data_IF_820987317591
#
_entry.id   IF_820987317591
#
_cell.length_a   1.000
_cell.length_b   1.000
_cell.length_c   1.000
_cell.angle_alpha   90.00
_cell.angle_beta   90.00
_cell.angle_gamma   90.00
#
_symmetry.space_group_name_H-M   'P 1'
#
loop_
_entity.id
_entity.type
_entity.pdbx_description
1 polymer ?
#
# COMPACT_ATOMS: atom_id res chain seq x y z
N UNK A 1 -35.51 -11.03 3.62
CA UNK A 1 -35.39 -9.82 2.69
C UNK A 1 -33.69 -10.69 2.32
N UNK A 2 -34.04 -10.83 0.72
CA UNK A 2 -32.95 -11.02 -0.07
C UNK A 2 -31.42 -10.06 -0.29
N UNK A 3 -30.75 -10.12 0.49
CA UNK A 3 -29.51 -8.87 0.85
C UNK A 3 -28.56 -9.80 -0.71
N UNK A 4 -28.48 -8.40 -1.15
CA UNK A 4 -27.53 -8.29 -2.35
C UNK A 4 -26.72 -9.17 -2.79
N UNK A 5 -27.26 -9.75 -3.83
CA UNK A 5 -25.85 -10.99 -4.85
C UNK A 5 -24.86 -9.65 -5.44
N UNK A 6 -24.05 -9.46 -4.64
CA UNK A 6 -22.72 -9.04 -5.38
C UNK A 6 -21.77 -9.54 -6.78
N UNK A 7 -22.98 -9.18 -7.84
CA UNK A 7 -22.39 -9.42 -8.80
C UNK A 7 -21.12 -8.79 -9.22
N UNK A 8 -20.24 -9.41 -9.18
CA UNK A 8 -18.20 -8.87 -9.15
C UNK A 8 -17.84 -7.17 -8.58
N UNK A 9 -17.84 -7.53 -7.33
CA UNK A 9 -17.42 -5.90 -7.19
C UNK A 9 -16.11 -6.14 -7.36
N UNK A 10 -15.59 -4.97 -7.70
CA UNK A 10 -13.66 -4.74 -8.05
C UNK A 10 -13.91 -3.87 -6.73
N UNK A 11 -12.56 -3.34 -6.62
CA UNK A 11 -12.03 -2.84 -5.86
C UNK A 11 -12.14 -3.56 -4.34
N UNK A 12 -11.92 -4.32 -3.37
CA UNK A 12 -12.10 -4.92 -2.32
C UNK A 12 -11.06 -5.67 -1.50
N UNK A 13 -11.09 -5.10 -0.63
CA UNK A 13 -9.61 -5.59 0.52
C UNK A 13 -10.16 -6.46 1.74
N UNK A 14 -8.84 -7.29 2.41
CA UNK A 14 -9.09 -8.42 3.12
C UNK A 14 -8.01 -8.15 4.25
N UNK A 15 -8.58 -7.79 5.27
CA UNK A 15 -7.35 -7.83 6.68
C UNK A 15 -7.96 -9.02 7.29
N UNK A 16 -6.83 -9.40 8.42
CA UNK A 16 -7.30 -10.61 9.73
C UNK A 16 -6.84 -9.53 10.84
N UNK A 17 -7.26 -9.96 11.65
CA UNK A 17 -6.69 -9.34 13.34
C UNK A 17 -6.13 -10.38 13.88
N UNK A 18 -5.85 -10.21 15.03
CA UNK A 18 -5.04 -11.13 15.60
C UNK A 18 -5.60 -12.45 16.39
N UNK A 19 -7.10 -12.24 16.28
CA UNK A 19 -8.41 -12.90 17.06
C UNK A 19 -9.06 -13.70 15.71
N UNK A 20 -7.93 -13.99 14.64
CA UNK A 20 -8.63 -14.92 13.43
C UNK A 20 -9.57 -14.65 12.77
N UNK A 21 -10.39 -12.91 13.03
CA UNK A 21 -11.67 -12.52 12.48
C UNK A 21 -10.81 -11.61 11.38
N UNK A 22 -11.68 -12.01 10.35
CA UNK A 22 -11.84 -11.59 8.61
C UNK A 22 -12.43 -10.34 8.58
N UNK A 23 -12.27 -9.24 7.89
CA UNK A 23 -12.61 -8.37 7.56
C UNK A 23 -12.78 -7.92 6.13
N UNK A 24 -13.94 -7.91 5.13
CA UNK A 24 -13.74 -7.93 4.00
C UNK A 24 -14.45 -6.53 3.49
N UNK A 25 -13.91 -5.59 3.69
CA UNK A 25 -14.08 -4.19 2.59
C UNK A 25 -14.38 -4.69 1.15
N UNK A 26 -15.40 -4.14 -0.16
CA UNK A 26 -15.46 -4.00 -1.01
C UNK A 26 -16.55 -2.83 -1.69
N UNK A 27 -16.13 -2.31 -2.88
CA UNK A 27 -16.94 -1.13 -3.19
C UNK A 27 -18.31 -1.76 -3.26
N UNK A 28 -18.73 -0.66 -2.65
CA UNK A 28 -20.64 -0.63 -2.73
C UNK A 28 -20.95 0.48 -4.03
N UNK A 29 -21.18 0.19 -5.29
CA UNK A 29 -21.49 1.09 -6.03
C UNK A 29 -22.77 0.76 -5.89
N UNK A 30 -23.32 2.01 -6.04
CA UNK A 30 -24.87 2.21 -6.64
C UNK A 30 -26.25 2.03 -5.17
N UNK A 31 -25.61 1.39 -4.33
CA UNK A 31 -26.33 0.76 -2.74
C UNK A 31 -26.87 2.08 -2.16
N UNK A 32 -26.84 3.30 -2.60
CA UNK A 32 -27.19 4.12 -1.57
C UNK A 32 -25.56 4.75 -0.92
N UNK A 33 -24.28 4.53 -1.60
CA UNK A 33 -23.43 4.96 -1.35
C UNK A 33 -22.50 4.30 -0.55
N UNK A 34 -23.09 3.36 0.04
CA UNK A 34 -22.57 2.11 1.11
C UNK A 34 -21.08 1.20 0.89
N UNK A 35 -20.35 1.75 1.44
CA UNK A 35 -19.02 1.15 1.25
C UNK A 35 -18.68 -0.49 1.60
N UNK A 36 -20.15 -1.17 2.08
CA UNK A 36 -20.11 -2.47 2.31
C UNK A 36 -19.11 -3.39 3.21
N UNK A 37 -19.06 -3.49 3.87
CA UNK A 37 -17.99 -4.60 5.41
C UNK A 37 -18.89 -5.44 5.74
N UNK A 38 -17.82 -6.93 5.38
CA UNK A 38 -18.51 -7.86 5.76
C UNK A 38 -17.32 -8.80 6.94
N UNK A 39 -17.57 -8.93 7.73
CA UNK A 39 -16.89 -9.91 8.76
C UNK A 39 -17.07 -11.60 9.18
N UNK A 40 -16.01 -12.36 9.03
CA UNK A 40 -16.19 -13.78 9.62
C UNK A 40 -15.32 -14.59 10.79
N UNK A 41 -15.16 -14.69 11.62
CA UNK A 41 -14.26 -15.68 12.71
C UNK A 41 -14.23 -16.82 12.15
N UNK A 42 -12.88 -17.37 11.95
CA UNK A 42 -12.62 -18.66 11.71
C UNK A 42 -13.35 -19.55 10.68
N UNK A 43 -13.64 -20.40 10.43
CA UNK A 43 -14.58 -20.48 9.77
C UNK A 43 -16.53 -20.59 9.48
N UNK A 44 -16.80 -19.97 10.20
CA UNK A 44 -18.19 -19.28 10.57
C UNK A 44 -18.19 -18.85 9.23
N UNK A 45 -20.12 -18.83 9.11
CA UNK A 45 -20.91 -17.79 7.70
C UNK A 45 -20.28 -16.26 7.75
N UNK A 46 -20.01 -15.23 6.72
CA UNK A 46 -19.75 -14.16 6.52
C UNK A 46 -21.14 -13.48 7.53
N UNK A 47 -20.81 -12.37 7.88
CA UNK A 47 -22.06 -11.46 8.43
C UNK A 47 -21.69 -9.98 8.08
N UNK A 48 -22.78 -9.33 7.74
CA UNK A 48 -22.68 -7.76 7.42
C UNK A 48 -22.57 -6.93 8.73
N UNK A 49 -21.29 -6.43 8.33
CA UNK A 49 -21.01 -5.09 9.55
C UNK A 49 -22.29 -3.83 9.11
N UNK A 50 -22.15 -2.68 10.15
CA UNK A 50 -22.64 -1.43 9.78
C UNK A 50 -21.85 -0.94 8.79
N UNK A 51 -22.54 -0.25 8.00
CA UNK A 51 -21.75 0.75 6.89
C UNK A 51 -20.92 1.87 7.59
N UNK A 52 -19.60 1.97 7.15
CA UNK A 52 -18.58 2.88 7.79
C UNK A 52 -19.45 4.44 7.14
N UNK A 53 -20.09 4.74 6.34
CA UNK A 53 -20.56 5.84 5.82
C UNK A 53 -22.04 6.04 6.31
N UNK A 54 -22.35 5.54 6.99
CA UNK A 54 -23.80 5.67 7.34
C UNK A 54 -24.04 7.02 7.93
N UNK A 55 -22.82 7.29 8.84
CA UNK A 55 -22.77 8.64 9.21
C UNK A 55 -22.26 10.34 8.48
N UNK A 56 -22.43 9.71 7.24
CA UNK A 56 -21.11 10.61 6.51
C UNK A 56 -21.31 10.50 5.49
N UNK A 57 -22.82 10.30 4.37
CA UNK A 57 -23.16 9.45 3.28
C UNK A 57 -22.51 10.16 2.26
N UNK A 58 -21.37 9.77 1.45
CA UNK A 58 -21.46 10.60 0.39
C UNK A 58 -22.28 10.05 -1.33
N UNK A 59 -22.53 11.31 -1.56
CA UNK A 59 -22.90 11.64 -3.16
C UNK A 59 -22.55 10.48 -4.41
N UNK A 60 -20.95 10.34 -4.14
CA UNK A 60 -20.37 9.03 -5.20
C UNK A 60 -20.03 8.02 -4.65
N UNK A 61 -19.84 7.08 -5.74
CA UNK A 61 -19.44 5.66 -5.48
C UNK A 61 -17.96 5.52 -4.87
N UNK A 62 -18.09 5.44 -3.48
CA UNK A 62 -16.83 4.84 -2.80
C UNK A 62 -15.82 3.78 -3.49
N UNK A 63 -14.78 4.44 -3.88
CA UNK A 63 -13.79 3.46 -5.18
C UNK A 63 -12.57 3.24 -4.36
N UNK A 64 -11.80 2.07 -4.47
CA UNK A 64 -10.51 1.80 -4.06
C UNK A 64 -10.10 1.71 -2.86
N UNK A 65 -11.26 1.35 -2.11
CA UNK A 65 -10.72 1.27 -0.34
C UNK A 65 -9.42 0.28 -0.05
N UNK A 66 -8.99 0.77 0.83
CA UNK A 66 -7.80 0.46 1.55
C UNK A 66 -8.05 -0.20 3.25
N UNK A 67 -7.65 -1.03 3.62
CA UNK A 67 -8.42 -1.24 5.23
C UNK A 67 -6.60 -2.07 5.74
N UNK A 68 -6.44 -1.46 6.82
CA UNK A 68 -5.88 -2.11 8.13
C UNK A 68 -6.06 -2.01 9.05
N UNK A 69 -5.63 -3.24 9.89
CA UNK A 69 -5.85 -3.63 11.07
C UNK A 69 -4.60 -3.67 12.35
N UNK A 70 -4.89 -2.18 13.26
CA UNK A 70 -3.41 -2.85 14.08
C UNK A 70 -3.55 -3.71 15.35
N UNK A 71 -2.66 -3.94 16.12
CA UNK A 71 -2.07 -4.44 16.92
C UNK A 71 -3.38 -4.52 18.39
N UNK A 72 -3.77 -3.43 18.08
CA UNK A 72 -4.84 -3.15 19.49
C UNK A 72 -6.07 -3.57 18.48
N UNK A 73 -6.33 -3.91 17.56
CA UNK A 73 -7.74 -4.18 16.96
C UNK A 73 -8.54 -3.63 16.32
N UNK A 74 -7.97 -1.94 16.34
CA UNK A 74 -8.51 -0.88 15.74
C UNK A 74 -8.24 -1.50 14.32
N UNK A 75 -9.70 -0.88 13.58
CA UNK A 75 -9.91 -0.81 12.02
C UNK A 75 -9.82 0.61 11.75
N UNK A 76 -8.97 0.92 10.19
CA UNK A 76 -8.78 2.05 9.68
C UNK A 76 -9.19 1.70 8.38
N UNK A 77 -9.66 2.69 7.95
CA UNK A 77 -10.32 2.48 6.12
C UNK A 77 -9.52 3.95 5.51
N UNK A 78 -9.27 3.60 4.59
CA UNK A 78 -9.16 4.85 3.37
C UNK A 78 -9.68 5.14 2.14
N UNK A 79 -10.10 5.39 1.65
CA UNK A 79 -11.13 4.98 0.17
C UNK A 79 -11.13 6.66 -0.39
N UNK A 80 -11.66 6.33 -1.66
CA UNK A 80 -11.77 7.52 -2.57
C UNK A 80 -12.92 8.42 -2.74
N UNK A 81 -13.11 9.15 -3.16
CA UNK A 81 -14.64 10.04 -3.05
C UNK A 81 -14.96 10.09 -1.95
N UNK A 82 -14.46 10.57 -0.66
CA UNK A 82 -15.47 11.38 0.29
C UNK A 82 -16.22 12.60 0.27
N UNK A 83 -17.34 12.51 1.17
CA UNK A 83 -18.56 14.02 0.78
C UNK A 83 -17.35 15.23 1.02
N UNK A 84 -16.45 15.39 1.90
CA UNK A 84 -15.73 16.47 1.59
C UNK A 84 -14.43 16.61 0.57
N UNK A 85 -13.44 15.51 0.54
CA UNK A 85 -12.27 15.12 -0.17
C UNK A 85 -11.86 13.78 -0.74
N UNK A 86 -11.66 13.93 -2.03
CA UNK A 86 -11.28 13.02 -2.30
C UNK A 86 -10.65 11.81 -1.91
N UNK A 87 -9.87 12.37 -1.12
CA UNK A 87 -9.23 11.09 -0.19
C UNK A 87 -9.72 11.37 1.46
N UNK A 88 -10.48 10.05 2.10
CA UNK A 88 -10.84 10.35 3.22
C UNK A 88 -10.84 9.02 4.04
N UNK A 89 -10.76 9.37 5.05
CA UNK A 89 -10.33 8.40 6.55
C UNK A 89 -11.06 8.41 7.36
N UNK A 90 -11.56 6.53 7.90
CA UNK A 90 -12.49 6.10 8.84
C UNK A 90 -11.42 5.47 10.42
N UNK A 91 -11.93 5.35 11.26
CA UNK A 91 -11.62 4.48 12.29
C UNK A 91 -12.79 3.67 13.08
N UNK A 92 -12.78 2.72 13.48
CA UNK A 92 -13.22 1.81 14.12
C UNK A 92 -12.49 0.88 15.55
N UNK A 93 -12.55 1.35 16.51
CA UNK A 93 -11.74 0.71 18.09
C UNK A 93 -12.64 -0.34 18.50
N UNK A 94 -14.01 -1.02 18.04
CA UNK A 94 -14.92 -1.54 18.49
C UNK A 94 -15.36 -3.09 17.43
N UNK A 95 -13.78 -2.99 16.11
CA UNK A 95 -14.10 -4.23 15.62
C UNK A 95 -15.21 -3.95 14.52
N UNK A 96 -15.11 -2.90 13.73
CA UNK A 96 -16.18 -2.24 13.10
C UNK A 96 -17.77 -2.43 13.16
N UNK A 97 -17.66 -1.97 14.53
CA UNK A 97 -19.31 -2.02 14.75
C UNK A 97 -19.77 -0.43 14.56
N UNK A 98 -19.08 0.20 14.86
CA UNK A 98 -19.04 1.79 15.01
C UNK A 98 -18.14 2.34 13.93
N UNK A 99 -18.66 3.35 13.64
CA UNK A 99 -17.75 4.31 12.86
C UNK A 99 -17.98 6.12 13.34
N UNK A 100 -17.20 6.41 13.26
CA UNK A 100 -17.41 7.87 13.21
C UNK A 100 -17.73 8.70 12.30
N UNK A 101 -17.85 10.04 12.04
CA UNK A 101 -16.99 11.13 11.00
C UNK A 101 -16.60 10.94 10.13
N UNK A 102 -16.11 10.75 8.97
CA UNK A 102 -14.71 10.48 8.05
C UNK A 102 -13.96 11.69 8.20
N UNK A 103 -12.48 11.92 8.53
CA UNK A 103 -11.62 12.81 8.26
C UNK A 103 -11.01 13.43 6.54
N UNK A 104 -11.33 14.07 6.71
CA UNK A 104 -10.49 14.80 5.23
C UNK A 104 -8.65 14.46 5.43
N UNK A 105 -8.39 14.08 4.15
CA UNK A 105 -6.88 13.51 3.73
C UNK A 105 -6.37 14.46 2.75
N UNK A 106 -6.82 14.36 1.68
CA UNK A 106 -6.16 14.93 0.47
C UNK A 106 -7.37 15.02 -0.58
N UNK A 107 -7.22 16.10 -1.20
CA UNK A 107 -7.86 16.50 -2.64
C UNK A 107 -7.04 15.47 -3.79
N UNK A 108 -5.88 14.82 -3.74
CA UNK A 108 -5.52 13.91 -4.41
C UNK A 108 -7.03 12.84 -5.28
N UNK A 109 -7.05 13.11 -6.47
CA UNK A 109 -7.96 12.28 -7.42
C UNK A 109 -7.25 11.13 -7.74
N UNK A 110 -5.91 10.68 -7.89
CA UNK A 110 -5.65 9.35 -8.03
C UNK A 110 -5.82 8.60 -7.43
N UNK A 111 -5.96 7.26 -8.13
CA UNK A 111 -6.68 5.86 -7.58
C UNK A 111 -5.66 5.57 -6.60
N UNK A 112 -6.47 4.31 -6.05
CA UNK A 112 -5.78 3.37 -5.06
C UNK A 112 -5.08 4.35 -4.04
N UNK A 113 -5.59 5.09 -3.02
CA UNK A 113 -4.98 5.48 -1.59
C UNK A 113 -4.42 4.09 -0.69
N UNK A 114 -3.37 4.26 0.18
CA UNK A 114 -2.92 2.85 0.93
C UNK A 114 -3.22 3.37 2.25
N UNK A 115 -2.87 2.52 3.26
CA UNK A 115 -3.22 2.83 5.06
C UNK A 115 -2.48 1.83 5.49
N UNK A 116 -1.36 2.43 6.34
CA UNK A 116 -0.85 1.58 7.42
C UNK A 116 -0.62 2.18 8.89
N UNK A 117 -0.77 1.53 9.69
CA UNK A 117 -0.35 1.98 11.37
C UNK A 117 0.57 1.67 12.29
N UNK A 118 1.60 2.86 12.81
CA UNK A 118 2.60 1.79 13.47
C UNK A 118 1.82 1.61 14.99
N UNK A 119 2.71 0.62 15.75
CA UNK A 119 2.52 0.64 16.91
C UNK A 119 2.16 1.63 18.16
N UNK A 120 2.28 2.67 17.59
CA UNK A 120 2.41 3.73 18.84
C UNK A 120 0.50 4.74 18.01
N UNK A 121 0.16 3.87 17.54
CA UNK A 121 -1.27 4.70 17.13
C UNK A 121 -0.75 5.56 15.82
N UNK A 122 0.28 5.96 15.53
CA UNK A 122 0.16 7.21 14.23
C UNK A 122 -0.31 6.12 13.44
N UNK A 123 -1.12 6.33 12.08
CA UNK A 123 -1.44 6.15 10.76
C UNK A 123 -0.64 7.04 9.90
N UNK A 124 -0.34 5.92 8.65
CA UNK A 124 0.66 6.32 7.32
C UNK A 124 -0.50 6.63 6.34
N UNK A 125 -0.89 6.86 5.09
CA UNK A 125 -1.65 7.24 4.30
C UNK A 125 -0.75 7.12 2.78
N UNK A 126 -0.48 7.23 1.75
CA UNK A 126 -0.41 7.39 0.86
C UNK A 126 -1.21 7.70 -0.11
N UNK A 127 -1.42 8.51 -0.79
CA UNK A 127 -2.25 9.05 -1.86
C UNK A 127 -1.34 8.06 -3.59
N UNK A 128 -2.90 8.30 -4.12
CA UNK A 128 -1.71 7.65 -5.68
C UNK A 128 -0.63 8.29 -6.65
N UNK A 129 -0.29 10.03 -5.90
CA UNK A 129 0.69 10.30 -6.44
C UNK A 129 2.03 10.26 -5.91
N UNK A 130 1.91 9.31 -4.71
CA UNK A 130 3.00 9.06 -3.79
C UNK A 130 3.25 10.01 -2.90
N UNK A 131 2.12 10.88 -1.95
CA UNK A 131 2.27 11.53 -1.47
C UNK A 131 2.13 10.91 -0.18
N UNK A 132 2.45 11.21 1.11
CA UNK A 132 3.04 10.74 2.33
C UNK A 132 2.14 11.74 3.64
N UNK A 133 0.64 11.39 4.04
CA UNK A 133 0.18 11.92 5.09
C UNK A 133 0.28 10.98 6.41
N UNK A 134 0.78 11.77 7.32
CA UNK A 134 0.60 11.04 9.11
C UNK A 134 -0.20 11.72 9.63
N UNK A 135 -1.26 10.67 10.19
CA UNK A 135 -1.92 11.08 11.41
C UNK A 135 -1.34 10.98 12.66
N UNK A 136 -1.06 11.96 13.10
CA UNK A 136 -0.97 11.61 15.15
C UNK A 136 -1.91 10.78 15.41
N UNK A 137 -0.91 10.71 17.00
CA UNK A 137 -2.08 10.13 17.58
C UNK A 137 -3.14 10.88 18.31
N UNK A 138 -3.04 11.98 18.30
CA UNK A 138 -3.67 13.37 18.47
C UNK A 138 -5.04 13.21 17.79
N UNK A 139 -5.21 12.48 16.64
CA UNK A 139 -5.69 12.88 15.35
C UNK A 139 -5.38 14.49 14.16
N UNK A 140 -4.21 14.50 14.29
CA UNK A 140 -3.87 15.85 13.47
C UNK A 140 -2.90 14.89 12.02
N UNK A 141 -3.79 15.73 10.64
CA UNK A 141 -2.97 14.80 9.94
C UNK A 141 -1.59 16.14 9.46
N UNK A 142 -0.70 15.62 9.29
CA UNK A 142 0.46 16.25 8.89
C UNK A 142 1.07 15.64 7.46
N UNK A 143 1.18 16.87 6.70
CA UNK A 143 1.92 16.49 5.14
C UNK A 143 3.25 16.24 5.15
N UNK A 144 3.67 14.92 4.31
CA UNK A 144 5.28 14.70 4.73
C UNK A 144 5.73 15.03 3.31
N UNK A 145 5.14 15.45 1.86
CA UNK A 145 5.80 15.57 0.70
C UNK A 145 5.28 14.29 -0.27
N UNK A 146 5.98 14.37 -1.07
CA UNK A 146 5.87 13.13 -2.10
C UNK A 146 6.98 11.97 -1.88
N UNK A 147 7.24 11.19 -1.80
CA UNK A 147 7.87 9.91 -1.25
C UNK A 147 8.20 9.13 -2.74
N UNK A 148 7.34 9.19 -3.40
CA UNK A 148 7.37 7.98 -4.32
C UNK A 148 7.27 8.40 -5.74
N UNK A 149 7.25 8.67 -6.89
CA UNK A 149 6.88 9.00 -7.71
C UNK A 149 6.13 8.30 -8.42
N UNK A 150 4.82 8.30 -8.39
CA UNK A 150 3.79 7.82 -8.94
C UNK A 150 2.84 8.67 -9.40
N UNK A 151 1.75 8.22 -10.64
CA UNK A 151 0.84 8.45 -11.22
C UNK A 151 -0.28 8.06 -10.94
N UNK A 152 -1.61 8.42 -11.63
CA UNK A 152 -3.14 7.80 -10.78
C UNK A 152 -3.29 6.86 -10.97
N UNK A 153 -2.58 5.88 -12.00
CA UNK A 153 -2.88 4.49 -11.94
C UNK A 153 -1.14 3.53 -11.56
N UNK A 154 -0.09 4.14 -10.88
CA UNK A 154 0.44 3.27 -10.49
C UNK A 154 0.87 3.16 -9.47
N UNK A 155 -0.84 3.15 -8.53
CA UNK A 155 -0.65 1.79 -7.53
C UNK A 155 0.36 2.15 -6.30
N UNK A 156 0.76 2.83 -5.81
CA UNK A 156 1.78 3.04 -4.87
C UNK A 156 1.37 2.15 -3.60
N UNK A 157 2.15 1.42 -3.09
CA UNK A 157 1.72 0.32 -2.26
C UNK A 157 2.78 0.85 -0.53
N UNK A 158 1.88 0.58 0.36
CA UNK A 158 2.67 0.75 1.38
C UNK A 158 2.65 0.02 2.48
N UNK A 159 3.65 -0.14 3.04
CA UNK A 159 3.94 -1.24 4.08
C UNK A 159 4.98 -0.93 5.35
N UNK A 160 4.38 -1.84 6.46
CA UNK A 160 5.42 -1.13 7.50
C UNK A 160 5.66 -2.56 7.96
N UNK A 161 7.02 -2.25 8.92
CA UNK A 161 7.67 -3.55 9.53
C UNK A 161 7.29 -3.24 11.29
N UNK A 162 7.94 -4.60 11.55
CA UNK A 162 7.53 -4.60 13.04
C UNK A 162 8.69 -3.99 13.96
N UNK A 163 9.33 -2.98 13.21
CA UNK A 163 10.19 -1.86 13.89
C UNK A 163 9.85 -0.40 13.81
N UNK A 164 8.18 -0.19 13.23
CA UNK A 164 7.71 0.98 12.36
C UNK A 164 8.36 1.68 11.50
N UNK A 165 9.07 0.77 10.83
CA UNK A 165 10.07 1.65 9.80
C UNK A 165 9.10 0.93 8.10
N UNK A 166 8.40 2.16 7.39
CA UNK A 166 7.86 2.48 6.67
C UNK A 166 8.50 2.01 5.06
N UNK A 167 7.97 1.64 4.12
CA UNK A 167 8.38 1.43 2.86
C UNK A 167 6.73 1.31 1.34
N UNK A 168 7.26 2.53 0.90
CA UNK A 168 6.52 2.67 -0.44
C UNK A 168 7.06 2.39 -1.60
N UNK A 169 6.41 1.90 -2.16
CA UNK A 169 6.21 0.95 -3.95
C UNK A 169 5.78 2.06 -5.02
N UNK A 170 6.04 1.74 -6.53
CA UNK A 170 5.06 1.57 -6.96
C UNK A 170 5.31 1.29 -8.38
N UNK A 171 4.60 1.41 -9.52
CA UNK A 171 4.68 0.55 -10.62
C UNK A 171 6.08 1.51 -11.57
N UNK A 172 7.15 0.60 -11.90
CA UNK A 172 7.91 1.09 -12.26
C UNK A 172 9.49 0.51 -11.73
N UNK A 173 8.87 0.30 -10.41
CA UNK A 173 10.22 -0.13 -9.97
C UNK A 173 10.30 1.21 -8.85
N UNK A 174 9.92 2.27 -8.61
CA UNK A 174 10.11 3.07 -7.61
C UNK A 174 9.91 2.82 -6.46
N UNK A 175 11.17 2.98 -5.20
CA UNK A 175 10.68 2.86 -3.66
C UNK A 175 11.12 3.74 -3.22
N UNK A 176 10.67 4.20 -1.69
CA UNK A 176 11.19 4.30 -1.14
C UNK A 176 11.07 3.72 0.61
N UNK A 177 11.80 4.43 1.62
CA UNK A 177 11.54 3.91 3.17
C UNK A 177 12.08 4.78 4.02
N UNK A 178 11.27 4.76 5.13
CA UNK A 178 11.28 5.61 6.20
C UNK A 178 12.05 4.90 7.24
N UNK A 179 13.42 5.04 8.01
CA UNK A 179 13.62 4.31 8.80
C UNK A 179 13.79 5.62 10.01
N UNK A 180 13.12 4.83 10.87
CA UNK A 180 13.10 5.39 12.56
C UNK A 180 12.73 6.59 12.00
N UNK A 181 11.36 7.01 11.58
CA UNK A 181 10.52 8.25 10.71
C UNK A 181 11.45 9.53 9.82
N UNK A 182 12.64 8.55 8.98
CA UNK A 182 13.41 9.42 8.76
C UNK A 182 13.05 8.76 6.96
N UNK A 183 12.85 9.50 6.31
CA UNK A 183 12.78 9.51 4.72
C UNK A 183 14.23 9.06 4.21
N UNK A 184 14.86 8.03 3.67
CA UNK A 184 15.79 7.67 2.68
C UNK A 184 16.30 8.08 1.34
N UNK A 185 14.88 8.97 0.68
CA UNK A 185 15.14 9.04 -0.44
C UNK A 185 14.60 8.25 -1.76
N UNK A 186 13.97 8.56 -2.58
CA UNK A 186 13.28 8.09 -3.75
C UNK A 186 14.73 7.16 -4.22
N UNK A 187 14.57 5.67 -5.02
CA UNK A 187 15.11 4.89 -5.71
C UNK A 187 14.43 4.40 -6.92
N UNK A 188 15.08 4.44 -7.88
CA UNK A 188 14.35 3.56 -8.77
C UNK A 188 15.53 2.04 -9.11
N UNK A 189 14.82 1.00 -9.21
CA UNK A 189 15.13 -0.57 -9.26
C UNK A 189 15.19 -0.59 -10.90
N UNK A 190 15.76 -0.30 -11.82
CA UNK A 190 15.42 -0.96 -12.70
C UNK A 190 15.92 -3.13 -13.23
N UNK A 191 15.62 -3.26 -13.48
CA UNK A 191 15.87 -4.66 -14.37
C UNK A 191 16.81 -4.25 -15.60
N UNK A 192 18.30 -4.70 -15.00
CA UNK A 192 18.93 -4.27 -16.75
C UNK A 192 17.60 -5.38 -17.54
N UNK A 193 18.04 -5.13 -18.64
CA UNK A 193 17.41 -5.90 -19.61
C UNK A 193 18.52 -7.47 -19.83
N UNK A 194 17.60 -8.14 -19.66
CA UNK A 194 18.32 -9.49 -19.54
C UNK A 194 19.32 -9.97 -20.49
N UNK A 195 19.14 -9.37 -21.73
CA UNK A 195 20.79 -9.40 -22.76
C UNK A 195 21.70 -8.71 -22.65
N UNK A 196 21.70 -7.56 -21.70
CA UNK A 196 22.79 -6.55 -20.96
C UNK A 196 23.64 -7.62 -19.90
N UNK A 197 23.03 -8.25 -18.90
CA UNK A 197 23.14 -9.39 -17.95
C UNK A 197 24.29 -10.18 -19.20
N UNK A 198 24.01 -10.81 -20.11
CA UNK A 198 24.29 -11.82 -21.08
C UNK A 198 25.80 -11.01 -21.79
N UNK A 199 26.15 -10.06 -21.89
CA UNK A 199 26.83 -9.39 -22.44
C UNK A 199 28.06 -8.42 -21.43
N UNK A 200 27.45 -8.22 -20.39
CA UNK A 200 28.27 -8.19 -19.16
C UNK A 200 28.99 -9.03 -18.60
N UNK A 201 28.57 -10.39 -18.37
CA UNK A 201 28.68 -11.65 -18.04
C UNK A 201 30.05 -12.27 -19.62
N UNK A 202 29.71 -11.93 -20.36
CA UNK A 202 30.70 -12.24 -21.60
C UNK A 202 31.88 -11.38 -21.90
N UNK A 203 32.01 -10.14 -21.35
CA UNK A 203 32.71 -9.36 -21.30
C UNK A 203 33.89 -9.25 -19.89
N UNK A 204 33.12 -9.78 -18.98
CA UNK A 204 33.72 -10.38 -17.80
C UNK A 204 34.91 -11.80 -18.25
N UNK A 205 34.21 -12.51 -18.56
CA UNK A 205 34.88 -14.05 -18.92
C UNK A 205 35.92 -13.60 -19.74
N UNK A 206 35.40 -12.97 -20.88
CA UNK A 206 36.43 -12.05 -22.16
C UNK A 206 38.10 -11.95 -21.44
N UNK A 207 37.75 -11.13 -20.31
CA UNK A 207 38.98 -10.53 -19.75
C UNK A 207 39.50 -11.11 -19.33
N UNK A 208 38.97 -12.36 -18.11
CA UNK A 208 39.67 -13.27 -17.40
C UNK A 208 40.48 -14.48 -18.56
N UNK A 209 39.67 -14.71 -19.49
CA UNK A 209 40.24 -15.98 -20.60
C UNK A 209 41.56 -14.75 -21.20
N UNK A 210 41.50 -13.27 -21.81
CA UNK A 210 42.66 -12.66 -22.25
C UNK A 210 43.82 -12.29 -20.69
N UNK A 211 43.41 -12.71 -19.86
CA UNK A 211 44.83 -12.46 -18.30
C UNK A 211 45.26 -13.55 -18.43
N UNK A 212 44.77 -15.10 -18.55
CA UNK A 212 45.19 -16.10 -18.23
C UNK A 212 45.81 -16.27 -19.57
N UNK A 213 45.50 -16.58 -21.03
CA UNK A 213 46.83 -16.75 -21.99
C UNK A 213 47.50 -15.53 -21.86
N UNK A 214 47.54 -14.69 -21.72
CA UNK A 214 49.03 -13.64 -21.71
C UNK A 214 49.87 -14.13 -20.55
N UNK A 215 49.10 -14.43 -19.54
CA UNK A 215 50.20 -15.48 -18.72
C UNK A 215 51.11 -16.07 -18.71
N UNK A 216 50.28 -17.12 -19.69
CA UNK A 216 50.76 -18.15 -20.15
C UNK A 216 51.68 -18.28 -21.03
N UNK A 217 51.75 -17.28 -22.00
CA UNK A 217 52.76 -16.99 -23.51
C UNK A 217 53.66 -16.07 -22.68
N UNK A 218 53.89 -15.47 -21.71
CA UNK A 218 54.77 -14.72 -21.20
C UNK A 218 55.96 -15.97 -20.35
N UNK A 219 54.92 -16.82 -19.92
CA UNK A 219 56.17 -17.72 -18.99
C UNK A 219 56.60 -18.70 -20.30
N UNK A 220 56.28 -19.23 -20.85
CA UNK A 220 57.03 -19.83 -22.07
C UNK A 220 58.39 -19.03 -23.13
N UNK A 221 58.30 -17.68 -22.77
CA UNK A 221 59.25 -17.24 -23.54
C UNK A 221 60.34 -17.18 -22.48
N UNK A 222 60.57 -16.90 -21.28
CA UNK A 222 61.45 -17.06 -20.31
C UNK A 222 62.25 -19.14 -20.32
N UNK A 223 61.68 -19.58 -21.02
CA UNK A 223 62.06 -20.68 -20.74
C UNK A 223 63.32 -21.49 -22.04
N UNK A 224 63.33 -20.63 -23.26
CA UNK A 224 63.63 -20.17 -24.44
C UNK A 224 65.09 -19.63 -24.47
#
# INVERSE_FOLDING_TARGET
MDKAKPKGSRDSELVINRNDQLFLVSRGGNFKGNIGMETRKGTAKWSFLPDPDENGKSVNDHVYADLFVSDDNTLHLIQRHGPVKEVTYRRSTDGGLTWPVEEAVSDDRGEAPKIVADKKGKVFVSTAQGYIYERTVQGLWNYHGRKVTSYARHMPELGIDQDDNLYVTSFGGQVNSAFKGRWMGEKKFFRLPVTLKLDLLRLQVSKILHISFGKKAAAMRNMA
#
